data_IF_801347136739
#
_entry.id   IF_801347136739
#
_cell.length_a   1.000
_cell.length_b   1.000
_cell.length_c   1.000
_cell.angle_alpha   90.00
_cell.angle_beta   90.00
_cell.angle_gamma   90.00
#
_symmetry.space_group_name_H-M   'P 1'
#
loop_
_entity.id
_entity.type
_entity.pdbx_description
1 polymer ?
#
# COMPACT_ATOMS: atom_id res chain seq x y z
N UNK A 1 15.01 50.49 -10.73
CA UNK A 1 16.51 50.33 -9.21
C UNK A 1 15.03 49.39 -8.50
N UNK A 2 14.95 48.24 -7.88
CA UNK A 2 14.34 47.89 -7.32
C UNK A 2 14.88 48.59 -5.58
N UNK A 3 14.20 49.09 -5.31
CA UNK A 3 14.60 49.88 -3.94
C UNK A 3 14.67 48.96 -2.29
N UNK A 4 15.80 49.27 -1.46
CA UNK A 4 16.03 48.37 -0.37
C UNK A 4 14.89 47.89 0.20
N UNK A 5 13.49 47.66 0.06
CA UNK A 5 12.43 46.73 -0.42
C UNK A 5 11.17 46.75 -1.04
N UNK A 6 11.16 46.29 -1.77
CA UNK A 6 9.97 46.23 -2.61
C UNK A 6 8.65 46.26 -2.22
N UNK A 7 8.07 47.37 -2.39
CA UNK A 7 6.37 47.42 -1.58
C UNK A 7 5.11 46.88 -1.75
N UNK A 8 5.61 46.37 -3.09
CA UNK A 8 4.44 45.59 -3.79
C UNK A 8 4.43 44.07 -3.33
N UNK A 9 5.95 43.49 -3.04
CA UNK A 9 5.89 42.01 -2.59
C UNK A 9 5.56 42.12 -1.54
N UNK A 10 6.29 43.12 -0.62
CA UNK A 10 5.90 43.36 0.87
C UNK A 10 4.30 43.01 0.91
N UNK A 11 3.31 44.51 0.00
CA UNK A 11 2.12 44.07 0.69
C UNK A 11 1.39 42.52 0.05
N UNK A 12 2.16 41.58 -0.77
CA UNK A 12 1.78 40.68 -1.60
C UNK A 12 1.33 39.35 0.68
N UNK A 13 2.70 39.68 0.90
CA UNK A 13 3.36 39.01 2.62
C UNK A 13 1.98 39.02 3.48
N UNK A 14 1.77 40.24 3.59
CA UNK A 14 0.87 40.53 4.36
C UNK A 14 -0.49 40.53 4.01
N UNK A 15 -0.94 39.80 2.99
CA UNK A 15 -2.23 39.54 2.28
C UNK A 15 -2.43 37.74 2.42
N UNK A 16 -1.13 37.42 2.10
CA UNK A 16 -1.05 35.80 2.03
C UNK A 16 -0.59 35.40 3.67
N UNK A 17 0.42 35.93 4.58
CA UNK A 17 0.67 34.78 5.35
C UNK A 17 0.24 34.98 6.32
N UNK A 18 -0.56 35.75 6.66
CA UNK A 18 -1.84 35.34 8.12
C UNK A 18 -2.90 34.44 7.46
N UNK A 19 -3.57 34.31 6.13
CA UNK A 19 -4.55 33.12 5.74
C UNK A 19 -3.30 32.23 6.04
N UNK A 20 -2.65 31.91 5.24
CA UNK A 20 -2.00 30.74 4.90
C UNK A 20 -1.67 30.17 6.77
N UNK A 21 -1.08 31.08 8.10
CA UNK A 21 -0.75 30.38 9.41
C UNK A 21 -2.14 29.89 9.98
N UNK A 22 -3.55 30.53 9.48
CA UNK A 22 -4.76 30.14 9.89
C UNK A 22 -4.97 28.74 8.72
N UNK A 23 -4.55 28.57 7.75
CA UNK A 23 -4.82 27.70 6.74
C UNK A 23 -4.26 26.23 7.52
N UNK A 24 -2.82 26.46 8.05
CA UNK A 24 -2.35 25.60 8.60
C UNK A 24 -2.36 25.14 10.00
N UNK A 25 -2.86 26.03 10.94
CA UNK A 25 -3.64 25.80 12.33
C UNK A 25 -4.59 25.07 12.18
N UNK A 26 -5.57 25.32 11.41
CA UNK A 26 -6.87 24.65 10.65
C UNK A 26 -7.00 23.41 10.62
N UNK A 27 -6.40 22.61 9.61
CA UNK A 27 -5.34 21.44 9.15
C UNK A 27 -4.76 21.22 10.33
N UNK A 28 -3.83 21.47 11.17
CA UNK A 28 -3.76 20.78 11.63
C UNK A 28 -4.45 20.26 13.59
N UNK A 29 -5.42 21.09 13.87
CA UNK A 29 -6.32 20.70 14.45
C UNK A 29 -7.20 19.75 14.08
N UNK A 30 -7.98 19.73 12.82
CA UNK A 30 -8.57 18.73 11.90
C UNK A 30 -7.55 17.39 12.23
N UNK A 31 -6.30 17.56 11.86
CA UNK A 31 -5.47 16.27 11.72
C UNK A 31 -5.32 15.56 13.35
N UNK A 32 -5.36 16.41 13.92
CA UNK A 32 -5.17 16.01 15.68
C UNK A 32 -6.06 15.10 16.18
N UNK A 33 -7.59 15.85 15.84
CA UNK A 33 -8.63 15.07 16.23
C UNK A 33 -9.20 13.98 15.48
N UNK A 34 -9.11 14.02 14.31
CA UNK A 34 -9.06 12.87 13.18
C UNK A 34 -8.19 12.08 13.70
N UNK A 35 -6.54 11.74 13.51
CA UNK A 35 -5.83 10.96 14.34
C UNK A 35 -6.41 10.31 15.82
N UNK A 36 -7.10 11.02 16.69
CA UNK A 36 -7.28 10.95 18.14
C UNK A 36 -8.03 9.33 18.28
N UNK A 37 -9.53 9.99 17.24
CA UNK A 37 -10.69 9.13 16.77
C UNK A 37 -10.44 7.93 15.85
N UNK A 38 -9.66 7.66 15.21
CA UNK A 38 -9.37 6.53 13.96
C UNK A 38 -9.46 5.27 14.68
N UNK A 39 -9.99 4.76 14.46
CA UNK A 39 -10.20 3.64 14.37
C UNK A 39 -10.30 2.12 13.02
N UNK A 40 -8.62 1.57 12.77
CA UNK A 40 -8.56 0.63 12.13
C UNK A 40 -9.53 -0.46 12.27
N UNK A 41 -10.37 -0.96 11.25
CA UNK A 41 -10.89 -1.93 11.18
C UNK A 41 -10.56 -2.93 10.25
N UNK A 42 -9.67 -4.29 11.21
CA UNK A 42 -9.10 -4.93 10.23
C UNK A 42 -9.34 -6.18 9.43
N UNK A 43 -10.48 -6.53 10.18
CA UNK A 43 -11.50 -7.55 9.34
C UNK A 43 -11.98 -6.72 7.36
N UNK A 44 -12.58 -5.32 7.76
CA UNK A 44 -12.94 -4.80 6.79
C UNK A 44 -11.48 -4.90 5.98
N UNK A 45 -10.29 -4.48 6.24
CA UNK A 45 -9.21 -4.31 5.41
C UNK A 45 -8.70 -5.90 4.97
N UNK A 46 -8.79 -6.68 5.22
CA UNK A 46 -8.45 -8.14 5.32
C UNK A 46 -9.47 -8.68 3.82
N UNK A 47 -10.83 -8.43 3.73
CA UNK A 47 -12.14 -8.75 3.48
C UNK A 47 -11.69 -7.67 2.02
N UNK A 48 -11.28 -5.98 1.85
CA UNK A 48 -10.78 -5.70 0.88
C UNK A 48 -9.83 -6.00 -0.06
N UNK A 49 -8.73 -6.64 0.82
CA UNK A 49 -7.75 -6.94 0.20
C UNK A 49 -8.20 -8.75 -0.93
N UNK A 50 -9.13 -9.33 -0.37
CA UNK A 50 -9.74 -11.06 -0.72
C UNK A 50 -10.49 -10.06 -1.75
N UNK A 51 -10.82 -8.74 -2.10
CA UNK A 51 -11.66 -8.55 -3.09
C UNK A 51 -11.02 -9.17 -4.60
N UNK A 52 -11.86 -9.24 -6.06
CA UNK A 52 -11.51 -9.41 -7.08
C UNK A 52 -10.34 -10.76 -6.90
N UNK A 53 -11.05 -11.82 -5.64
CA UNK A 53 -10.41 -13.05 -5.51
C UNK A 53 -8.92 -12.98 -5.14
N UNK A 54 -8.73 -12.33 -4.51
CA UNK A 54 -7.13 -11.53 -3.85
C UNK A 54 -6.22 -11.58 -5.31
N UNK A 55 -6.78 -10.87 -5.91
CA UNK A 55 -5.59 -11.04 -7.47
C UNK A 55 -4.75 -9.92 -6.89
N UNK A 56 -4.73 -9.01 -5.50
CA UNK A 56 -3.43 -8.19 -4.78
C UNK A 56 -2.51 -9.07 -4.62
N UNK A 57 -2.38 -10.33 -4.56
CA UNK A 57 -1.31 -11.03 -4.21
C UNK A 57 -0.62 -11.92 -5.32
N UNK A 58 -0.89 -11.44 -6.50
CA UNK A 58 -0.07 -12.31 -7.76
C UNK A 58 0.95 -12.47 -7.57
N UNK A 59 1.95 -10.67 -7.88
CA UNK A 59 3.11 -10.70 -7.38
C UNK A 59 4.08 -11.79 -6.33
N UNK A 60 3.21 -11.62 -5.13
CA UNK A 60 3.86 -12.57 -4.03
C UNK A 60 3.38 -14.02 -3.69
N UNK A 61 2.74 -14.70 -5.12
CA UNK A 61 2.38 -16.12 -5.50
C UNK A 61 3.41 -16.72 -6.20
N UNK A 62 3.97 -15.17 -7.30
CA UNK A 62 4.96 -15.63 -8.47
C UNK A 62 6.10 -15.67 -7.78
N UNK A 63 6.13 -14.75 -6.85
CA UNK A 63 7.70 -14.97 -5.98
C UNK A 63 7.86 -16.31 -4.87
N UNK A 64 6.57 -16.85 -4.83
CA UNK A 64 6.39 -17.94 -3.85
C UNK A 64 6.73 -19.27 -4.62
N UNK A 65 6.84 -19.10 -5.75
CA UNK A 65 6.94 -19.88 -7.01
C UNK A 65 8.72 -20.37 -7.43
N UNK A 66 8.94 -18.70 -7.50
CA UNK A 66 10.00 -18.55 -7.51
C UNK A 66 11.70 -19.73 -7.33
N UNK A 67 11.72 -20.28 -6.01
CA UNK A 67 12.30 -21.02 -5.68
C UNK A 67 12.37 -22.67 -6.68
N UNK A 68 11.12 -22.95 -7.02
CA UNK A 68 11.20 -24.12 -7.96
C UNK A 68 11.16 -23.93 -9.09
N UNK A 69 11.00 -23.00 -10.30
CA UNK A 69 11.54 -22.77 -11.29
C UNK A 69 11.65 -21.17 -11.62
N UNK A 70 12.06 -20.72 -12.92
CA UNK A 70 12.52 -19.12 -13.58
C UNK A 70 11.21 -18.25 -13.14
N UNK A 71 11.80 -17.24 -12.44
CA UNK A 71 10.73 -16.47 -12.06
C UNK A 71 9.38 -15.82 -13.31
N UNK A 72 10.20 -16.07 -14.88
CA UNK A 72 9.10 -15.62 -15.96
C UNK A 72 8.09 -17.02 -15.84
N UNK A 73 8.40 -17.95 -15.92
CA UNK A 73 7.54 -19.11 -15.21
C UNK A 73 5.99 -18.77 -14.55
N UNK A 74 6.60 -18.59 -13.45
CA UNK A 74 6.16 -18.75 -12.19
C UNK A 74 4.94 -17.50 -12.57
N UNK A 75 5.88 -16.12 -12.87
CA UNK A 75 4.35 -14.96 -13.49
C UNK A 75 3.73 -15.47 -14.75
N UNK A 76 4.24 -16.59 -15.45
CA UNK A 76 3.01 -17.30 -16.55
C UNK A 76 1.85 -17.97 -15.99
N UNK A 77 2.29 -18.90 -15.06
CA UNK A 77 1.59 -19.53 -14.17
C UNK A 77 0.20 -18.65 -13.18
N UNK A 78 0.83 -17.69 -12.68
CA UNK A 78 -0.07 -17.03 -12.35
C UNK A 78 -0.75 -15.93 -12.83
N UNK A 79 -0.14 -15.51 -13.86
CA UNK A 79 -0.74 -14.42 -14.92
C UNK A 79 -2.38 -15.23 -15.68
N UNK A 80 -2.08 -16.69 -16.09
CA UNK A 80 -2.73 -17.47 -16.44
C UNK A 80 -4.00 -17.95 -15.90
N UNK A 81 -3.68 -18.13 -14.35
CA UNK A 81 -4.52 -18.81 -12.95
C UNK A 81 -5.33 -17.13 -12.77
N UNK A 82 -4.92 -15.71 -12.43
CA UNK A 82 -5.56 -14.94 -12.70
C UNK A 82 -6.66 -14.38 -13.40
N UNK A 83 -6.07 -14.53 -15.01
CA UNK A 83 -7.33 -14.53 -15.79
C UNK A 83 -8.61 -15.50 -16.11
N UNK A 84 -8.49 -16.72 -15.51
CA UNK A 84 -9.13 -17.68 -15.15
C UNK A 84 -10.13 -17.47 -14.01
N UNK A 85 -9.24 -16.40 -12.42
CA UNK A 85 -10.35 -16.40 -11.81
C UNK A 85 -11.39 -14.98 -12.14
N UNK A 86 -10.60 -14.28 -13.09
CA UNK A 86 -11.68 -12.93 -13.75
C UNK A 86 -12.52 -13.43 -14.50
N UNK A 87 -12.34 -14.51 -15.38
CA UNK A 87 -13.70 -15.12 -16.57
C UNK A 87 -14.48 -15.82 -15.24
N UNK A 88 -13.95 -16.17 -14.51
CA UNK A 88 -15.13 -17.45 -13.93
C UNK A 88 -15.24 -17.11 -12.47
N UNK A 89 -14.71 -16.69 -11.38
CA UNK A 89 -14.53 -16.02 -10.22
C UNK A 89 -13.78 -17.42 -9.46
N UNK A 90 -14.03 -17.35 -8.06
CA UNK A 90 -13.17 -17.78 -7.19
C UNK A 90 -11.82 -16.77 -6.69
N UNK A 91 -10.51 -17.51 -5.85
CA UNK A 91 -9.91 -17.16 -5.47
C UNK A 91 -8.84 -17.43 -6.25
N UNK A 92 -7.77 -16.64 -6.47
CA UNK A 92 -6.66 -17.06 -6.93
C UNK A 92 -5.65 -17.84 -6.98
N UNK A 93 -5.61 -18.05 -5.45
CA UNK A 93 -4.74 -19.57 -4.79
C UNK A 93 -5.16 -20.26 -4.86
N UNK A 94 -6.41 -21.10 -5.12
CA UNK A 94 -7.05 -21.99 -4.95
C UNK A 94 -6.45 -22.61 -6.62
N UNK A 95 -6.54 -21.72 -7.17
CA UNK A 95 -6.22 -21.85 -8.57
C UNK A 95 -4.86 -22.27 -9.49
N UNK A 96 -3.62 -21.18 -8.99
CA UNK A 96 -2.59 -21.13 -8.74
C UNK A 96 -2.05 -22.59 -7.97
N UNK A 97 -2.63 -22.90 -7.01
CA UNK A 97 -2.27 -24.33 -6.25
C UNK A 97 -2.53 -25.52 -6.89
N UNK A 98 -3.92 -25.74 -7.63
CA UNK A 98 -4.40 -26.52 -8.69
C UNK A 98 -3.30 -26.83 -10.03
N UNK A 99 -2.64 -25.61 -10.50
CA UNK A 99 -1.86 -25.46 -11.41
C UNK A 99 -0.41 -25.59 -11.13
N UNK A 100 -0.04 -25.75 -9.96
CA UNK A 100 0.82 -26.63 -9.09
C UNK A 100 1.05 -27.88 -9.01
N UNK A 101 -0.14 -28.39 -8.51
CA UNK A 101 -0.65 -29.81 -7.99
C UNK A 101 -0.26 -30.43 -9.60
N UNK A 102 -0.49 -30.12 -10.94
CA UNK A 102 -0.60 -30.38 -12.42
C UNK A 102 0.71 -30.46 -12.70
N UNK A 103 1.70 -29.60 -11.96
CA UNK A 103 3.19 -29.83 -12.31
C UNK A 103 3.99 -30.20 -11.23
N UNK A 104 3.54 -31.01 -10.19
CA UNK A 104 4.17 -31.63 -9.43
C UNK A 104 4.85 -30.68 -8.00
N UNK A 105 4.09 -29.55 -8.33
CA UNK A 105 5.02 -28.32 -7.11
C UNK A 105 4.43 -28.25 -5.99
N UNK A 106 4.69 -27.67 -5.06
CA UNK A 106 4.06 -27.33 -3.59
C UNK A 106 3.25 -26.76 -3.58
N UNK A 107 1.91 -26.76 -2.90
CA UNK A 107 0.65 -26.33 -2.68
C UNK A 107 2.09 -24.14 -2.30
N UNK A 108 1.18 -23.40 -2.80
CA UNK A 108 1.43 -21.70 -2.37
C UNK A 108 1.00 -21.76 -1.04
N UNK A 109 1.54 -21.21 0.03
CA UNK A 109 0.42 -20.50 1.02
C UNK A 109 0.57 -18.86 1.26
N UNK A 110 -0.39 -18.32 1.23
CA UNK A 110 0.01 -16.41 1.63
C UNK A 110 0.28 -16.40 3.00
N UNK A 111 1.63 -15.80 3.11
CA UNK A 111 1.94 -15.54 4.81
C UNK A 111 1.76 -14.11 4.47
N UNK A 112 0.76 -13.25 5.01
CA UNK A 112 0.18 -11.89 5.04
C UNK A 112 1.51 -11.24 5.85
N UNK A 113 1.87 -12.22 6.97
CA UNK A 113 2.57 -10.88 7.58
C UNK A 113 4.71 -10.71 6.90
N UNK A 114 4.68 -11.95 6.41
CA UNK A 114 5.74 -11.77 5.35
C UNK A 114 5.85 -10.55 4.30
N UNK A 115 4.57 -10.25 3.74
CA UNK A 115 4.42 -9.67 2.86
C UNK A 115 4.36 -8.15 3.46
N UNK A 116 4.12 -7.93 5.08
CA UNK A 116 3.92 -6.74 5.66
C UNK A 116 5.17 -6.66 6.72
N UNK A 117 5.97 -7.18 6.14
CA UNK A 117 7.23 -7.16 6.90
C UNK A 117 8.06 -5.47 6.68
N UNK A 118 7.85 -5.14 5.42
CA UNK A 118 8.56 -3.76 4.99
C UNK A 118 8.13 -2.87 5.52
N UNK A 119 6.61 -2.87 6.08
CA UNK A 119 6.25 -1.79 6.55
C UNK A 119 6.64 -1.73 7.86
N UNK A 120 6.32 -2.37 8.90
CA UNK A 120 7.31 -2.40 10.22
C UNK A 120 8.00 -1.91 10.23
N UNK A 121 9.39 -1.94 9.26
CA UNK A 121 10.64 -1.91 9.51
C UNK A 121 10.35 0.29 9.03
N UNK A 122 9.52 0.35 8.09
CA UNK A 122 9.25 1.83 8.01
C UNK A 122 8.64 2.48 8.92
N UNK A 123 7.80 1.63 9.57
CA UNK A 123 6.88 2.39 10.88
C UNK A 123 8.18 2.83 12.43
N UNK A 124 8.99 1.33 12.26
CA UNK A 124 9.49 1.51 13.13
C UNK A 124 10.68 2.99 13.11
N UNK A 125 11.14 2.91 11.85
CA UNK A 125 12.13 3.98 11.60
C UNK A 125 11.70 5.04 12.01
N UNK A 126 10.24 5.53 11.75
CA UNK A 126 9.53 7.02 11.81
C UNK A 126 8.86 7.04 12.85
N UNK A 127 8.86 6.44 13.72
CA UNK A 127 8.66 6.16 15.72
C UNK A 127 10.38 6.58 15.97
N UNK A 128 11.69 6.17 15.57
CA UNK A 128 12.46 6.03 16.56
C UNK A 128 13.20 7.80 15.89
N UNK A 129 12.40 8.28 14.29
CA UNK A 129 12.95 9.46 14.01
C UNK A 129 12.31 10.78 15.05
N UNK A 130 10.69 10.49 15.35
CA UNK A 130 10.13 11.49 16.23
C UNK A 130 10.54 11.80 17.46
N UNK A 131 11.09 10.41 18.11
CA UNK A 131 11.60 10.55 19.40
C UNK A 131 12.81 11.12 19.86
N UNK A 132 13.75 11.38 18.97
CA UNK A 132 15.17 11.82 18.67
C UNK A 132 14.97 12.95 18.67
#
# INVERSE_FOLDING_TARGET
QTEERDGAVWAVEWLCLPPMAVAAGAGLRHATALVADLRPDPARMAAAIELNGGAAYAEALAFGLAPHMPLKDAQEIVKAAAAAQAATGGRLIDRVNAACAARGLPAQQLDLESQLAPGRELVERAVKASRG
#
